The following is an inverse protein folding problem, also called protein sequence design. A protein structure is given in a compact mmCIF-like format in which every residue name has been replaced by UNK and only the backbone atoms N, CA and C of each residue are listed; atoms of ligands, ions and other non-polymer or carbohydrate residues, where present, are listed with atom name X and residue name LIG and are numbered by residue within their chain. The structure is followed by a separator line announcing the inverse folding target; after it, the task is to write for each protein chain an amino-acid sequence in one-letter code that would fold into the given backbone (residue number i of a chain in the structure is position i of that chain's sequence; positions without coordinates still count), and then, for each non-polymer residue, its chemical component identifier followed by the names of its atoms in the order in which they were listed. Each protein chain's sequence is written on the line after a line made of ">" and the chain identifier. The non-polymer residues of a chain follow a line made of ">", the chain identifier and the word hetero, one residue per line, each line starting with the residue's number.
data_IF_559669542904
#
_entry.id   IF_559669542904
#
_cell.length_a   1.000
_cell.length_b   1.000
_cell.length_c   1.000
_cell.angle_alpha   90.00
_cell.angle_beta   90.00
_cell.angle_gamma   90.00
#
_symmetry.space_group_name_H-M   'P 1'
#
loop_
_entity.id
_entity.type
_entity.pdbx_description
1 polymer ?
#
# COMPACT_ATOMS: atom_id res chain seq x y z
N UNK A 1 -14.09 -10.08 -63.13
CA UNK A 1 -14.25 -11.15 -61.91
C UNK A 1 -13.89 -10.95 -60.76
N UNK A 2 -14.56 -10.86 -59.90
CA UNK A 2 -15.03 -10.68 -58.58
C UNK A 2 -13.59 -10.22 -57.45
N UNK A 3 -12.64 -8.90 -57.03
CA UNK A 3 -12.12 -8.85 -55.85
C UNK A 3 -13.28 -9.22 -54.31
N UNK A 4 -12.39 -10.22 -53.78
CA UNK A 4 -13.19 -10.91 -52.37
C UNK A 4 -13.08 -9.84 -51.30
N UNK A 5 -14.37 -9.22 -50.87
CA UNK A 5 -14.71 -8.43 -50.17
C UNK A 5 -13.85 -9.40 -48.52
N UNK A 6 -12.72 -8.34 -48.15
CA UNK A 6 -12.19 -8.84 -46.67
C UNK A 6 -13.41 -8.00 -45.21
N UNK A 7 -13.99 -9.02 -44.78
CA UNK A 7 -14.54 -8.12 -43.88
C UNK A 7 -13.82 -8.51 -42.41
N UNK A 8 -13.43 -6.62 -42.08
CA UNK A 8 -12.93 -6.38 -40.86
C UNK A 8 -13.81 -6.65 -39.98
N UNK A 9 -13.96 -7.45 -39.17
CA UNK A 9 -14.76 -7.87 -37.90
C UNK A 9 -13.55 -6.90 -36.90
N UNK A 10 -14.23 -5.60 -36.83
CA UNK A 10 -13.72 -4.95 -35.15
C UNK A 10 -14.49 -5.52 -34.39
N UNK A 11 -13.42 -6.15 -33.72
CA UNK A 11 -14.37 -6.72 -32.33
C UNK A 11 -13.93 -5.43 -31.30
N UNK A 12 -14.92 -4.99 -30.99
CA UNK A 12 -15.34 -3.75 -30.09
C UNK A 12 -14.90 -4.66 -28.57
N UNK A 13 -13.39 -4.97 -28.25
CA UNK A 13 -13.48 -5.28 -26.75
C UNK A 13 -14.03 -4.08 -25.94
N UNK A 14 -15.09 -4.36 -25.09
CA UNK A 14 -15.25 -3.44 -23.62
C UNK A 14 -14.13 -3.58 -22.56
N UNK A 15 -13.63 -2.43 -22.74
CA UNK A 15 -12.51 -1.94 -21.96
C UNK A 15 -13.03 -1.58 -20.41
N UNK A 16 -13.28 -2.84 -19.66
CA UNK A 16 -13.63 -3.43 -18.20
C UNK A 16 -12.22 -3.23 -17.63
N UNK A 17 -11.28 -2.25 -17.52
CA UNK A 17 -10.21 -1.71 -17.42
C UNK A 17 -10.29 -2.01 -15.66
N UNK A 18 -9.73 -3.19 -15.03
CA UNK A 18 -9.53 -3.09 -13.67
C UNK A 18 -8.57 -1.67 -13.22
N UNK A 19 -8.55 -1.63 -12.87
CA UNK A 19 -8.32 -0.10 -11.92
C UNK A 19 -6.48 -0.76 -12.05
N UNK A 20 -5.27 -0.11 -13.05
CA UNK A 20 -4.19 -0.19 -13.19
C UNK A 20 -3.62 -0.64 -12.22
N UNK A 21 -2.76 -1.37 -12.08
CA UNK A 21 -1.58 -1.81 -10.73
C UNK A 21 -0.84 -0.75 -10.71
N UNK A 22 -0.85 0.20 -9.50
CA UNK A 22 0.44 1.17 -9.40
C UNK A 22 1.62 0.73 -8.57
N UNK A 23 1.65 -0.63 -8.93
CA UNK A 23 3.53 -0.97 -8.54
C UNK A 23 4.19 -0.94 -9.72
N UNK A 24 5.03 -0.76 -9.79
CA UNK A 24 6.19 -0.93 -11.30
C UNK A 24 5.93 -2.23 -11.76
N UNK A 25 6.34 -2.35 -12.94
CA UNK A 25 6.84 -3.81 -13.44
C UNK A 25 7.69 -4.00 -13.05
N UNK A 26 7.25 -5.89 -12.41
CA UNK A 26 8.39 -6.36 -11.72
C UNK A 26 9.37 -6.82 -12.40
N UNK A 27 9.76 -6.43 -13.45
CA UNK A 27 11.16 -6.45 -14.43
C UNK A 27 12.81 -5.59 -13.90
N UNK A 28 11.83 -4.36 -13.11
CA UNK A 28 12.99 -3.51 -12.23
C UNK A 28 12.75 -3.57 -10.80
N UNK A 29 13.98 -4.66 -10.76
CA UNK A 29 14.59 -4.54 -9.05
C UNK A 29 15.65 -3.99 -8.02
N UNK A 30 16.03 -2.70 -8.43
CA UNK A 30 17.23 -1.93 -8.39
C UNK A 30 16.61 -0.63 -7.81
N UNK A 31 15.12 -0.21 -8.31
CA UNK A 31 14.82 0.87 -7.97
C UNK A 31 14.32 0.96 -6.76
N UNK A 32 13.85 1.44 -5.78
CA UNK A 32 12.91 2.00 -4.85
C UNK A 32 11.89 3.07 -5.04
N UNK A 33 10.90 2.64 -4.80
CA UNK A 33 9.59 3.80 -4.67
C UNK A 33 8.95 4.38 -3.60
N UNK A 34 8.77 5.40 -3.24
CA UNK A 34 7.93 6.12 -2.18
C UNK A 34 6.52 5.71 -3.04
N UNK A 35 5.46 6.12 -2.05
CA UNK A 35 4.61 6.22 -2.49
C UNK A 35 3.72 7.99 -2.35
N UNK A 36 3.86 8.80 -3.58
CA UNK A 36 3.19 10.04 -3.17
C UNK A 36 1.47 10.09 -2.86
N UNK A 37 1.36 10.53 -1.99
CA UNK A 37 0.16 10.26 -1.34
C UNK A 37 -1.05 11.48 -1.88
N UNK A 38 -0.34 12.24 -2.38
CA UNK A 38 -0.80 13.76 -2.88
C UNK A 38 -1.39 13.52 -4.39
N UNK A 39 -0.41 12.75 -5.15
CA UNK A 39 -0.79 12.19 -6.84
C UNK A 39 -0.90 11.41 -6.71
N UNK A 40 -0.96 10.06 -5.86
CA UNK A 40 -1.41 8.57 -6.07
C UNK A 40 -0.37 7.88 -7.02
N UNK A 41 0.75 8.32 -6.38
CA UNK A 41 2.05 7.95 -7.67
C UNK A 41 3.10 6.82 -6.78
N UNK A 42 3.78 6.09 -7.80
CA UNK A 42 5.03 5.88 -7.03
C UNK A 42 6.19 7.17 -7.83
N UNK A 43 7.08 7.33 -7.00
CA UNK A 43 8.24 8.19 -7.12
C UNK A 43 9.41 7.72 -6.79
N UNK A 44 10.59 6.97 -7.57
CA UNK A 44 11.68 7.04 -7.30
C UNK A 44 12.69 7.51 -6.02
N UNK A 45 13.25 6.99 -5.75
CA UNK A 45 13.83 7.80 -4.13
C UNK A 45 15.22 6.96 -4.09
N UNK A 46 16.52 7.56 -4.51
CA UNK A 46 17.95 7.59 -4.12
C UNK A 46 17.65 6.70 -2.89
N UNK A 47 19.03 5.72 -2.70
CA UNK A 47 18.82 4.81 -1.22
C UNK A 47 19.39 5.77 -0.57
N UNK A 48 20.26 7.00 -0.54
CA UNK A 48 20.84 7.97 0.67
C UNK A 48 19.82 8.51 0.88
N UNK A 49 18.54 8.44 0.13
CA UNK A 49 17.34 9.83 0.59
C UNK A 49 15.95 9.05 1.55
N UNK A 50 16.57 7.74 1.47
CA UNK A 50 15.39 6.61 2.81
C UNK A 50 15.91 6.88 4.18
N UNK A 51 14.45 6.65 4.99
CA UNK A 51 14.09 7.58 6.11
C UNK A 51 14.23 5.69 6.85
N UNK A 52 15.07 5.61 7.69
CA UNK A 52 14.55 4.51 8.64
C UNK A 52 13.04 4.82 9.01
N UNK A 53 12.24 3.42 9.02
CA UNK A 53 10.92 3.59 9.60
C UNK A 53 9.77 4.14 8.83
N UNK A 54 10.26 4.35 7.10
CA UNK A 54 9.12 4.64 6.55
C UNK A 54 9.25 3.10 5.11
N UNK A 55 8.02 3.42 4.69
CA UNK A 55 7.58 2.18 3.75
C UNK A 55 7.84 2.41 2.59
N UNK A 56 8.54 1.81 1.99
CA UNK A 56 9.30 1.92 0.32
C UNK A 56 8.72 0.76 -0.58
N UNK A 57 8.04 0.82 -1.79
CA UNK A 57 8.48 -0.27 -2.58
C UNK A 57 9.52 -0.75 -3.18
N UNK A 58 9.88 -2.36 -2.98
CA UNK A 58 11.23 -2.49 -3.68
C UNK A 58 11.05 -4.40 -4.42
N UNK A 59 11.96 -4.57 -4.87
CA UNK A 59 11.34 -5.89 -4.68
C UNK A 59 12.13 -6.76 -3.94
N UNK A 60 10.99 -7.56 -3.75
CA UNK A 60 11.17 -8.99 -2.28
C UNK A 60 11.92 -10.06 -3.53
N UNK A 61 13.06 -10.80 -3.11
CA UNK A 61 13.87 -12.06 -3.55
C UNK A 61 12.95 -12.85 -3.16
N UNK A 62 11.83 -12.93 -1.68
CA UNK A 62 11.72 -14.22 -1.38
C UNK A 62 10.11 -14.40 -1.70
N UNK A 63 9.28 -13.29 -2.22
CA UNK A 63 8.15 -12.99 -3.01
C UNK A 63 8.10 -13.35 -4.63
N UNK A 64 9.40 -12.88 -5.25
CA UNK A 64 10.02 -12.81 -6.54
C UNK A 64 8.87 -11.97 -6.83
N UNK A 65 8.82 -10.65 -6.49
CA UNK A 65 7.88 -9.54 -7.01
C UNK A 65 8.31 -8.46 -6.16
N UNK A 66 7.44 -7.12 -6.58
CA UNK A 66 7.63 -5.80 -5.99
C UNK A 66 7.01 -6.33 -4.55
N UNK A 67 6.89 -5.51 -3.31
CA UNK A 67 6.38 -5.19 -2.33
C UNK A 67 6.97 -4.45 -1.64
N UNK A 68 5.66 -3.62 -1.19
CA UNK A 68 5.72 -2.80 0.40
C UNK A 68 6.55 -3.47 1.73
N UNK A 69 7.44 -2.55 2.11
CA UNK A 69 7.92 -2.87 3.51
C UNK A 69 8.55 -1.59 4.08
N UNK A 70 8.81 -1.75 5.45
CA UNK A 70 9.91 -0.95 5.92
C UNK A 70 11.01 -1.19 5.73
N UNK A 71 11.51 0.26 6.00
CA UNK A 71 13.04 0.19 5.94
C UNK A 71 13.46 0.23 7.85
N UNK A 72 14.67 -0.65 7.50
CA UNK A 72 14.68 -1.15 9.14
C UNK A 72 16.50 -0.18 9.17
N UNK A 73 16.44 -0.27 10.70
CA UNK A 73 17.88 0.64 10.76
C UNK A 73 19.62 0.38 10.54
N UNK A 74 19.14 -1.12 10.08
CA UNK A 74 20.34 -1.71 9.72
C UNK A 74 20.18 -1.85 7.81
N UNK A 75 19.53 -1.02 7.32
CA UNK A 75 18.89 -0.69 5.77
C UNK A 75 18.25 -2.12 5.08
N UNK A 76 17.82 -3.28 6.01
CA UNK A 76 16.95 -4.13 5.17
C UNK A 76 15.50 -3.97 5.19
N UNK A 77 14.72 -4.62 4.37
CA UNK A 77 13.11 -4.32 4.46
C UNK A 77 12.91 -5.47 5.51
N UNK A 78 11.36 -4.76 6.46
CA UNK A 78 10.78 -5.68 6.71
C UNK A 78 9.63 -5.67 6.64
N UNK A 79 8.93 -6.91 6.80
CA UNK A 79 7.77 -7.09 6.80
C UNK A 79 7.24 -7.02 5.26
N UNK A 80 6.96 -7.66 4.09
CA UNK A 80 6.55 -7.57 2.81
C UNK A 80 4.56 -7.12 3.11
N UNK A 81 4.36 -6.22 3.14
CA UNK A 81 3.45 -5.40 3.55
C UNK A 81 2.11 -6.11 2.32
N UNK A 82 1.15 -6.91 2.98
CA UNK A 82 0.03 -7.23 2.23
C UNK A 82 -1.47 -6.28 2.16
N UNK A 83 -2.31 -6.63 1.37
CA UNK A 83 -3.70 -6.23 1.24
C UNK A 83 -3.93 -6.07 2.80
N UNK A 84 -4.96 -4.70 3.07
CA UNK A 84 -5.67 -4.64 4.04
C UNK A 84 -4.33 -3.87 5.13
N UNK A 85 -3.30 -3.95 4.80
CA UNK A 85 -2.04 -3.57 6.13
C UNK A 85 -2.45 -1.95 6.35
N UNK A 86 -3.06 -1.99 7.89
CA UNK A 86 -3.03 -0.12 8.04
C UNK A 86 -1.55 0.27 8.65
N UNK A 87 -1.49 1.90 8.26
CA UNK A 87 -0.64 2.43 9.11
C UNK A 87 -0.81 3.83 9.31
N UNK A 88 0.27 4.34 10.15
CA UNK A 88 -0.08 6.09 10.48
C UNK A 88 0.75 6.95 8.96
N UNK A 89 0.07 7.35 8.12
CA UNK A 89 0.03 8.18 6.66
C UNK A 89 1.95 8.61 6.61
N UNK A 90 1.99 9.13 8.02
CA UNK A 90 3.81 9.28 7.99
C UNK A 90 5.06 8.82 7.52
N UNK A 91 4.30 7.39 7.54
CA UNK A 91 5.12 6.39 7.43
C UNK A 91 5.15 5.97 5.66
N UNK A 92 4.95 6.59 5.08
CA UNK A 92 4.67 6.63 3.79
C UNK A 92 6.40 7.64 3.21
N UNK A 93 6.90 8.03 3.41
CA UNK A 93 7.84 9.21 3.41
C UNK A 93 7.17 10.42 3.12
N UNK A 94 6.08 11.38 3.22
CA UNK A 94 5.54 12.22 3.27
C UNK A 94 5.98 13.53 2.64
N UNK A 95 6.56 13.89 1.52
CA UNK A 95 7.50 15.23 1.62
C UNK A 95 6.18 16.82 0.61
N UNK A 96 5.06 16.32 1.14
CA UNK A 96 4.05 17.23 1.08
C UNK A 96 4.46 18.55 2.06
N UNK A 97 4.33 19.98 1.06
CA UNK A 97 4.38 21.21 2.39
C UNK A 97 3.50 21.01 3.11
N UNK A 98 3.16 22.10 4.24
CA UNK A 98 2.13 22.84 4.99
C UNK A 98 1.18 22.57 3.82
N UNK A 99 1.18 24.10 3.62
CA UNK A 99 0.04 24.17 2.46
C UNK A 99 -0.11 23.24 1.83
N UNK A 100 -0.19 22.13 1.09
CA UNK A 100 -0.13 20.63 0.34
C UNK A 100 -0.77 20.01 1.23
N UNK A 101 -0.62 19.55 2.62
CA UNK A 101 -1.22 18.84 3.25
C UNK A 101 -2.41 19.70 3.58
N UNK A 102 -2.47 21.31 4.15
CA UNK A 102 -3.91 21.44 4.36
C UNK A 102 -4.69 21.26 3.07
N UNK A 103 -4.54 21.56 2.12
CA UNK A 103 -5.31 21.32 0.76
C UNK A 103 -6.14 20.14 0.80
N UNK A 104 -5.20 19.22 1.15
CA UNK A 104 -5.42 17.68 1.04
C UNK A 104 -6.45 17.01 1.84
N UNK A 105 -6.53 17.88 3.27
CA UNK A 105 -7.57 18.39 4.24
C UNK A 105 -8.71 18.57 4.02
N UNK A 106 -8.74 19.96 3.14
CA UNK A 106 -9.62 20.35 2.61
C UNK A 106 -10.67 19.71 1.76
N UNK A 107 -10.45 18.79 0.88
CA UNK A 107 -10.67 17.90 -0.05
C UNK A 107 -11.39 16.86 0.37
N UNK A 108 -11.08 16.18 2.03
CA UNK A 108 -11.41 15.47 2.37
C UNK A 108 -12.00 15.97 3.87
N UNK A 109 -13.38 16.88 3.64
CA UNK A 109 -14.08 17.37 5.12
C UNK A 109 -14.60 16.47 5.77
N UNK A 110 -14.74 15.35 5.61
CA UNK A 110 -15.18 14.58 7.06
C UNK A 110 -13.49 13.98 7.76
N UNK A 111 -12.64 13.84 6.96
CA UNK A 111 -11.17 13.33 7.24
C UNK A 111 -10.92 14.75 8.44
N UNK A 112 -11.19 16.07 7.53
CA UNK A 112 -10.58 17.47 8.25
C UNK A 112 -11.32 17.38 9.89
N UNK A 113 -12.76 17.03 9.69
CA UNK A 113 -13.64 17.09 10.64
C UNK A 113 -13.15 15.81 11.90
N UNK A 114 -13.03 15.03 11.46
CA UNK A 114 -11.97 14.01 12.43
C UNK A 114 -10.54 14.45 12.81
N UNK A 115 -9.73 14.50 12.01
CA UNK A 115 -8.43 14.74 12.44
C UNK A 115 -8.51 16.24 13.63
N UNK A 116 -9.61 17.68 12.90
CA UNK A 116 -9.63 18.92 14.31
C UNK A 116 -10.52 18.36 15.42
N UNK A 117 -11.15 16.99 15.51
CA UNK A 117 -11.95 17.11 16.96
C UNK A 117 -10.81 15.85 17.97
N UNK A 118 -9.94 15.65 16.96
CA UNK A 118 -9.00 14.22 17.91
C UNK A 118 -7.98 14.90 18.12
N UNK A 119 -7.06 15.69 17.10
CA UNK A 119 -5.25 16.02 17.24
C UNK A 119 -5.16 14.25 16.52
N UNK A 120 -5.81 13.67 16.24
CA UNK A 120 -5.03 11.93 15.62
C UNK A 120 -3.89 12.14 14.83
N UNK A 121 -3.82 10.82 14.50
CA UNK A 121 -2.72 10.48 13.30
C UNK A 121 -3.82 9.85 12.24
N UNK A 122 -2.94 10.30 11.00
CA UNK A 122 -3.99 10.24 9.89
C UNK A 122 -3.65 8.58 9.51
N UNK A 123 -4.36 7.46 9.16
CA UNK A 123 -4.08 6.67 8.92
C UNK A 123 -4.07 5.88 7.40
N UNK A 124 -3.58 5.32 7.01
CA UNK A 124 -3.43 4.68 5.44
C UNK A 124 -4.17 3.06 5.50
N UNK A 125 -4.59 2.66 4.06
CA UNK A 125 -4.67 0.55 3.92
C UNK A 125 -4.02 0.91 2.85
N UNK A 126 -3.18 -0.14 2.53
CA UNK A 126 -3.00 -0.82 1.35
C UNK A 126 -3.80 -1.87 0.78
N UNK A 127 -4.42 -1.14 -0.45
CA UNK A 127 -5.15 -2.34 -1.37
C UNK A 127 -5.04 -3.48 -1.78
N UNK A 128 -5.73 -4.28 -2.57
CA UNK A 128 -5.20 -5.35 -3.16
C UNK A 128 -4.66 -4.70 -4.60
N UNK A 129 -4.22 -3.51 -5.33
CA UNK A 129 -3.94 -2.74 -6.55
C UNK A 129 -2.61 -2.60 -5.87
N UNK A 130 -2.27 -1.97 -4.66
CA UNK A 130 -1.09 -1.83 -4.09
C UNK A 130 -1.07 -0.31 -4.02
N UNK A 131 -2.10 0.29 -3.77
CA UNK A 131 -2.25 1.93 -3.80
C UNK A 131 -2.50 1.72 -2.09
N UNK A 132 -2.16 3.36 -1.56
CA UNK A 132 -2.57 3.45 -0.25
C UNK A 132 -3.46 4.63 -0.15
N UNK A 133 -4.35 3.92 0.04
CA UNK A 133 -5.73 5.06 0.67
C UNK A 133 -5.52 5.47 1.81
N UNK A 134 -5.96 6.85 2.48
CA UNK A 134 -6.46 7.11 3.92
C UNK A 134 -7.77 6.68 4.28
N UNK A 135 -7.65 6.34 5.58
CA UNK A 135 -8.90 5.39 6.04
C UNK A 135 -9.44 6.10 7.30
N UNK A 136 -8.77 7.79 7.68
CA UNK A 136 -9.25 8.02 9.28
C UNK A 136 -8.25 8.06 9.81
N UNK A 137 -8.98 8.59 11.29
CA UNK A 137 -7.55 9.08 12.35
C UNK A 137 -7.77 8.32 13.82
N UNK A 138 -8.39 7.38 13.40
CA UNK A 138 -8.44 6.74 15.22
C UNK A 138 -8.41 5.09 14.52
N UNK A 139 -7.08 4.39 13.64
CA UNK A 139 -6.98 3.26 13.53
C UNK A 139 -6.15 2.74 14.50
N UNK A 140 -6.27 1.01 14.68
CA UNK A 140 -4.70 0.90 15.23
C UNK A 140 -3.88 0.25 13.47
N UNK A 141 -2.60 0.51 13.68
CA UNK A 141 -1.79 0.20 12.92
C UNK A 141 -1.52 -1.33 12.76
N UNK A 142 -1.67 -1.91 11.71
CA UNK A 142 -1.86 -3.70 10.97
C UNK A 142 -1.06 -4.11 10.50
N UNK A 143 -0.02 -4.81 10.71
CA UNK A 143 0.55 -5.48 8.93
C UNK A 143 0.16 -7.02 9.13
N UNK A 144 -0.08 -7.02 7.75
CA UNK A 144 -0.52 -8.57 7.06
C UNK A 144 1.29 -8.92 6.12
N UNK A 145 1.86 -9.68 6.73
CA UNK A 145 2.70 -9.64 6.32
C UNK A 145 2.61 -11.41 5.08
N UNK A 146 2.88 -10.54 3.84
CA UNK A 146 2.04 -11.54 2.58
C UNK A 146 3.48 -12.78 2.36
N UNK A 147 4.84 -12.77 3.24
CA UNK A 147 5.58 -13.61 3.16
C UNK A 147 5.14 -14.60 4.35
N UNK A 148 4.56 -14.72 4.93
CA UNK A 148 4.28 -15.66 6.78
C UNK A 148 2.62 -15.68 6.68
N UNK A 149 2.25 -15.13 6.08
CA UNK A 149 0.62 -15.04 5.89
C UNK A 149 0.04 -15.03 7.59
N UNK A 150 1.34 -13.88 8.55
CA UNK A 150 0.80 -13.53 9.59
C UNK A 150 -0.16 -12.26 9.63
N UNK A 151 -0.71 -12.31 10.58
CA UNK A 151 -1.31 -10.39 11.23
C UNK A 151 -0.38 -10.09 12.56
N UNK A 152 -0.33 -8.80 12.71
CA UNK A 152 0.54 -7.99 13.51
C UNK A 152 -0.65 -7.15 13.82
N UNK A 153 -0.73 -6.83 15.18
CA UNK A 153 -1.34 -5.16 15.60
C UNK A 153 -0.09 -4.28 16.42
N UNK A 154 -0.58 -3.12 16.03
CA UNK A 154 0.62 -2.21 16.77
C UNK A 154 -0.13 -1.81 18.47
N UNK A 155 0.85 -2.58 19.40
CA UNK A 155 0.56 -2.00 20.72
C UNK A 155 1.95 -0.92 21.01
N UNK A 156 1.43 0.29 20.94
CA UNK A 156 2.31 1.42 21.70
C UNK A 156 3.71 1.11 20.19
N UNK A 157 4.37 0.88 20.65
CA UNK A 157 5.75 1.06 19.61
C UNK A 157 6.40 -0.53 19.03
N UNK A 158 5.42 -1.52 19.56
CA UNK A 158 5.49 -2.94 19.12
C UNK A 158 4.67 -3.32 18.53
N UNK A 159 4.88 -4.46 17.61
CA UNK A 159 4.37 -5.39 17.16
C UNK A 159 4.05 -6.59 17.28
N UNK A 160 2.79 -7.23 17.89
CA UNK A 160 2.22 -8.32 18.39
C UNK A 160 1.76 -9.31 17.90
N UNK A 161 2.35 -10.26 17.23
CA UNK A 161 1.87 -11.24 16.49
C UNK A 161 0.05 -11.67 16.41
N UNK A 162 -1.03 -11.62 16.00
CA UNK A 162 -2.46 -11.84 16.58
C UNK A 162 -2.36 -13.08 15.97
N UNK A 163 -3.00 -14.19 17.18
CA UNK A 163 -3.14 -15.58 17.18
C UNK A 163 -4.91 -15.64 17.18
N UNK A 164 -5.05 -17.06 16.55
CA UNK A 164 -6.88 -17.64 17.05
C UNK A 164 -6.53 -19.00 17.29
N UNK A 165 -7.37 -19.88 17.53
CA UNK A 165 -7.34 -21.08 17.97
C UNK A 165 -6.76 -22.14 17.48
N UNK A 166 -6.72 -21.18 15.90
CA UNK A 166 -5.71 -22.77 14.82
C UNK A 166 -4.85 -22.20 14.38
N UNK A 167 -4.11 -21.00 14.68
CA UNK A 167 -2.72 -20.78 14.65
C UNK A 167 -2.44 -19.43 14.98
N UNK A 168 -1.57 -18.98 13.84
CA UNK A 168 -1.35 -17.02 14.15
C UNK A 168 -1.35 -17.10 12.24
N UNK A 169 -1.69 -17.56 11.52
CA UNK A 169 -2.20 -17.38 10.14
C UNK A 169 -3.26 -16.98 9.77
N UNK A 170 -3.09 -16.11 8.85
CA UNK A 170 -4.46 -15.45 8.54
C UNK A 170 -4.48 -15.60 6.66
N UNK A 171 -5.50 -15.55 5.79
CA UNK A 171 -5.99 -15.14 4.53
C UNK A 171 -6.57 -13.66 4.91
N UNK A 172 -6.73 -12.81 3.81
CA UNK A 172 -7.13 -11.62 2.82
C UNK A 172 -7.70 -11.68 1.85
N UNK A 173 -9.29 -11.41 2.15
CA UNK A 173 -10.39 -10.83 1.08
C UNK A 173 -11.37 -10.24 1.04
N UNK A 174 -10.81 -8.94 0.20
CA UNK A 174 -11.06 -7.26 0.09
C UNK A 174 -10.94 -6.54 1.39
N UNK A 175 -9.22 -6.98 1.59
CA UNK A 175 -9.19 -6.06 2.75
C UNK A 175 -9.29 -6.73 4.47
N UNK A 176 -10.18 -7.56 4.16
CA UNK A 176 -10.29 -8.33 5.70
C UNK A 176 -9.95 -9.05 5.83
N UNK A 177 -9.14 -9.66 7.52
CA UNK A 177 -8.64 -11.04 7.53
C UNK A 177 -9.64 -11.84 8.15
N UNK A 178 -8.76 -12.97 7.55
CA UNK A 178 -10.17 -14.49 8.38
C UNK A 178 -8.58 -15.25 8.65
N UNK A 179 -9.15 -16.15 9.79
CA UNK A 179 -8.37 -17.59 10.03
C UNK A 179 -7.90 -18.13 8.98
N UNK A 180 -6.26 -18.63 8.50
CA UNK A 180 -6.31 -19.52 7.82
C UNK A 180 -5.23 -20.53 8.42
N UNK A 181 -5.77 -21.72 9.00
CA UNK A 181 -5.10 -22.72 9.59
C UNK A 181 -5.68 -23.62 10.07
#
# INVERSE_FOLDING_TARGET
>A
MKPRALLLVLVLAGNSGAPAQVVPQAADRDTIYRYDLLTDKPVPVPREELKVGCIYNHFSPRLNRRAWSYLQSDGTFWHALGEGTTQEARRMDVRATEAERQQRLRENPDLAQEYSMTGGKVFVRLTKDGRWVIVGVRLLATIYDAETGQLWDRYGDKYIPVGHSSGKRWAVRDGRYYPAG
#
